data_IF_998552707547
#
_entry.id   IF_998552707547
#
_cell.length_a   1.000
_cell.length_b   1.000
_cell.length_c   1.000
_cell.angle_alpha   90.00
_cell.angle_beta   90.00
_cell.angle_gamma   90.00
#
_symmetry.space_group_name_H-M   'P 1'
#
loop_
_entity.id
_entity.type
_entity.pdbx_description
1 polymer ?
#
# COMPACT_ATOMS: atom_id res chain seq x y z
N UNK A 1 -36.08 -26.97 143.17
CA UNK A 1 -35.59 -25.75 143.66
C UNK A 1 -35.36 -24.52 142.68
N UNK A 2 -35.94 -23.24 142.56
CA UNK A 2 -35.42 -22.50 143.17
C UNK A 2 -37.34 -22.67 144.34
N UNK A 3 -37.37 -21.92 145.05
CA UNK A 3 -38.29 -22.15 146.33
C UNK A 3 -38.73 -20.53 146.47
N UNK A 4 -39.97 -20.22 146.98
CA UNK A 4 -40.37 -18.63 147.24
C UNK A 4 -41.86 -19.34 147.52
N UNK A 5 -42.05 -19.55 148.77
CA UNK A 5 -41.84 -19.97 150.26
C UNK A 5 -42.07 -18.11 150.59
N UNK A 6 -42.80 -17.82 151.51
CA UNK A 6 -43.38 -16.72 152.12
C UNK A 6 -43.60 -15.21 151.05
N UNK A 7 -44.77 -15.87 151.18
CA UNK A 7 -45.87 -14.46 151.81
C UNK A 7 -47.37 -15.06 151.56
N UNK A 8 -47.51 -16.17 151.95
CA UNK A 8 -48.95 -16.53 152.95
C UNK A 8 -49.19 -15.42 153.95
N UNK A 9 -49.91 -14.33 154.14
CA UNK A 9 -50.43 -13.64 155.14
C UNK A 9 -51.65 -13.15 154.70
N UNK A 10 -52.72 -13.99 154.47
CA UNK A 10 -54.12 -13.62 155.21
C UNK A 10 -54.95 -14.95 154.70
N UNK A 11 -54.68 -15.43 156.18
CA UNK A 11 -55.06 -16.78 156.45
C UNK A 11 -56.58 -16.38 156.88
N UNK A 12 -57.55 -16.08 155.70
CA UNK A 12 -59.35 -16.42 156.36
C UNK A 12 -59.34 -17.81 156.10
N UNK A 13 -59.29 -18.68 157.34
CA UNK A 13 -60.02 -19.76 157.47
C UNK A 13 -61.04 -20.09 157.61
N UNK A 14 -62.01 -19.80 156.52
CA UNK A 14 -63.15 -20.80 156.64
C UNK A 14 -63.05 -21.60 155.62
N UNK A 15 -63.08 -23.12 156.33
CA UNK A 15 -63.14 -24.31 156.06
C UNK A 15 -64.09 -24.45 154.94
N UNK A 16 -63.64 -24.20 153.77
CA UNK A 16 -65.06 -24.29 152.61
C UNK A 16 -65.37 -25.58 152.77
N UNK A 17 -66.54 -25.92 152.97
CA UNK A 17 -67.13 -27.40 153.53
C UNK A 17 -66.89 -28.38 152.37
N UNK A 18 -66.63 -29.88 152.29
CA UNK A 18 -66.72 -30.71 151.46
C UNK A 18 -67.58 -30.12 150.19
N UNK A 19 -68.63 -29.59 150.56
CA UNK A 19 -70.21 -29.48 149.60
C UNK A 19 -70.05 -28.23 148.76
N UNK A 20 -69.28 -27.34 148.89
CA UNK A 20 -68.41 -26.29 147.80
C UNK A 20 -67.48 -27.03 147.19
N UNK A 21 -66.56 -27.57 147.38
CA UNK A 21 -65.72 -28.27 146.62
C UNK A 21 -66.41 -29.48 145.20
N UNK A 22 -67.51 -29.91 146.21
CA UNK A 22 -68.11 -31.01 145.51
C UNK A 22 -68.98 -30.24 144.69
N UNK A 23 -69.46 -28.75 144.78
CA UNK A 23 -70.21 -27.47 144.03
C UNK A 23 -69.66 -27.61 143.00
N UNK A 24 -68.67 -27.08 143.06
CA UNK A 24 -68.00 -26.77 142.06
C UNK A 24 -67.16 -27.63 141.07
N UNK A 25 -67.07 -28.85 141.30
CA UNK A 25 -66.65 -30.29 140.53
C UNK A 25 -67.99 -30.60 140.26
N UNK A 26 -69.10 -30.73 140.63
CA UNK A 26 -70.11 -30.85 140.46
C UNK A 26 -71.13 -29.76 138.52
N UNK A 27 -70.40 -28.43 139.37
CA UNK A 27 -70.94 -27.46 137.88
C UNK A 27 -69.67 -27.68 136.88
N UNK A 28 -68.25 -28.06 137.30
CA UNK A 28 -67.71 -27.93 136.31
C UNK A 28 -67.55 -29.41 135.30
N UNK A 29 -68.02 -30.79 136.23
CA UNK A 29 -68.37 -31.69 135.17
C UNK A 29 -69.85 -31.77 134.96
N UNK A 30 -70.64 -30.76 135.39
CA UNK A 30 -71.66 -30.34 134.43
C UNK A 30 -71.84 -29.46 133.36
N UNK A 31 -70.90 -28.73 133.56
CA UNK A 31 -70.30 -27.72 132.29
C UNK A 31 -69.71 -28.70 130.82
N UNK A 32 -68.48 -29.98 131.74
CA UNK A 32 -68.18 -30.96 130.92
C UNK A 32 -68.99 -31.99 130.40
N UNK A 33 -69.60 -32.18 131.12
CA UNK A 33 -70.95 -33.00 130.53
C UNK A 33 -72.07 -32.30 129.10
N UNK A 34 -72.61 -30.82 129.80
CA UNK A 34 -72.93 -30.55 128.57
C UNK A 34 -71.95 -29.62 127.89
N UNK A 35 -70.82 -29.51 127.66
CA UNK A 35 -69.67 -29.41 126.55
C UNK A 35 -69.95 -30.89 125.97
N UNK A 36 -69.58 -32.05 126.33
CA UNK A 36 -69.41 -33.13 125.84
C UNK A 36 -70.55 -33.80 124.74
N UNK A 37 -71.80 -33.08 125.57
CA UNK A 37 -73.08 -33.47 124.79
C UNK A 37 -73.26 -32.71 123.87
N UNK A 38 -72.57 -31.28 123.51
CA UNK A 38 -72.38 -30.12 122.32
C UNK A 38 -70.95 -30.35 121.63
N UNK A 39 -70.16 -31.14 121.80
CA UNK A 39 -69.08 -31.16 121.28
C UNK A 39 -69.68 -32.18 119.69
N UNK A 40 -69.98 -32.72 119.81
CA UNK A 40 -70.68 -33.35 118.59
C UNK A 40 -71.28 -32.55 117.90
N UNK A 41 -72.21 -31.58 118.06
CA UNK A 41 -72.91 -30.59 117.44
C UNK A 41 -71.99 -29.65 117.04
N UNK A 42 -70.88 -29.24 117.53
CA UNK A 42 -69.78 -28.24 117.37
C UNK A 42 -68.93 -28.99 116.01
N UNK A 43 -68.74 -29.96 116.29
CA UNK A 43 -68.39 -31.27 115.57
C UNK A 43 -69.42 -30.78 113.78
N UNK A 44 -70.47 -31.55 113.95
CA UNK A 44 -71.15 -31.46 113.05
C UNK A 44 -71.11 -30.29 111.93
N UNK A 45 -71.45 -29.03 112.90
CA UNK A 45 -71.54 -27.69 112.84
C UNK A 45 -70.11 -27.48 111.89
N UNK A 46 -69.15 -27.51 112.16
CA UNK A 46 -67.55 -27.14 111.78
C UNK A 46 -67.66 -28.12 110.25
N UNK A 47 -68.08 -29.30 110.46
CA UNK A 47 -68.38 -30.20 109.59
C UNK A 47 -68.92 -30.16 108.50
N UNK A 48 -70.52 -29.61 108.67
CA UNK A 48 -71.15 -29.12 107.85
C UNK A 48 -70.55 -27.60 107.43
N UNK A 49 -70.38 -26.58 107.71
CA UNK A 49 -69.86 -25.67 107.26
C UNK A 49 -68.63 -25.76 106.40
N UNK A 50 -67.44 -26.51 106.82
CA UNK A 50 -66.61 -27.02 105.91
C UNK A 50 -67.26 -27.80 104.35
N UNK A 51 -68.02 -28.30 104.67
CA UNK A 51 -68.69 -28.95 103.45
C UNK A 51 -69.31 -27.88 102.42
N UNK A 52 -70.47 -27.58 103.14
CA UNK A 52 -70.57 -25.64 102.05
C UNK A 52 -69.35 -25.19 101.67
N UNK A 53 -68.36 -24.62 102.33
CA UNK A 53 -67.48 -23.80 101.61
C UNK A 53 -66.96 -25.00 100.50
N UNK A 54 -66.52 -26.22 100.71
CA UNK A 54 -65.99 -26.84 99.36
C UNK A 54 -67.00 -27.15 98.44
N UNK A 55 -68.55 -27.44 98.84
CA UNK A 55 -69.38 -27.28 97.80
C UNK A 55 -69.10 -26.05 96.78
N UNK A 56 -69.31 -24.83 97.74
CA UNK A 56 -69.22 -23.49 96.63
C UNK A 56 -67.87 -23.34 95.91
N UNK A 57 -66.79 -23.56 96.79
CA UNK A 57 -65.60 -23.62 96.11
C UNK A 57 -65.43 -24.46 94.47
N UNK A 58 -66.36 -26.04 95.13
CA UNK A 58 -66.64 -26.78 93.87
C UNK A 58 -67.32 -26.20 92.30
N UNK A 59 -68.06 -25.42 92.38
CA UNK A 59 -69.28 -25.15 92.01
C UNK A 59 -68.55 -23.73 91.50
N UNK A 60 -67.89 -22.89 92.25
CA UNK A 60 -66.71 -22.01 91.58
C UNK A 60 -65.91 -22.70 90.17
N UNK A 61 -65.25 -23.73 91.15
CA UNK A 61 -64.45 -24.26 90.45
C UNK A 61 -65.01 -24.80 88.42
N UNK A 62 -65.80 -25.21 88.83
CA UNK A 62 -66.74 -26.17 87.65
C UNK A 62 -66.98 -24.66 86.41
N UNK A 63 -67.62 -23.86 87.19
CA UNK A 63 -67.69 -22.28 86.39
C UNK A 63 -66.32 -22.11 85.80
N UNK A 64 -65.35 -22.13 86.28
CA UNK A 64 -64.01 -21.54 85.81
C UNK A 64 -63.27 -22.64 84.61
N UNK A 65 -64.09 -24.19 84.85
CA UNK A 65 -63.45 -24.64 84.09
C UNK A 65 -64.34 -24.56 82.95
N UNK A 66 -65.58 -24.55 82.97
CA UNK A 66 -66.45 -23.91 81.81
C UNK A 66 -65.68 -23.22 80.82
N UNK A 67 -65.04 -21.69 81.70
CA UNK A 67 -64.58 -20.96 80.70
C UNK A 67 -63.43 -21.15 80.51
N UNK A 68 -62.35 -22.01 80.76
CA UNK A 68 -61.05 -22.55 80.82
C UNK A 68 -60.98 -22.59 78.86
N UNK A 69 -61.69 -23.13 77.90
CA UNK A 69 -61.49 -23.41 76.42
C UNK A 69 -61.95 -22.17 75.72
N UNK A 70 -62.55 -21.05 76.41
CA UNK A 70 -62.76 -20.04 75.70
C UNK A 70 -61.83 -19.07 76.23
N UNK A 71 -61.17 -19.06 77.29
CA UNK A 71 -59.76 -18.61 77.77
C UNK A 71 -58.38 -18.34 76.44
N UNK A 72 -58.62 -19.69 76.31
CA UNK A 72 -57.34 -20.59 76.16
C UNK A 72 -57.58 -20.08 74.67
N UNK A 73 -58.67 -20.20 73.83
CA UNK A 73 -58.62 -19.83 72.43
C UNK A 73 -58.67 -18.07 72.55
N UNK A 74 -58.98 -17.00 73.56
CA UNK A 74 -59.08 -15.74 73.14
C UNK A 74 -57.40 -15.19 73.84
N UNK A 75 -57.12 -16.32 74.42
CA UNK A 75 -54.96 -16.37 74.59
C UNK A 75 -54.75 -16.44 73.24
N UNK A 76 -55.21 -17.41 72.77
CA UNK A 76 -54.46 -17.84 71.17
C UNK A 76 -54.40 -17.27 70.25
N UNK A 77 -55.70 -16.17 69.99
CA UNK A 77 -56.06 -15.24 69.37
C UNK A 77 -55.08 -14.03 69.73
N UNK A 78 -55.16 -13.54 70.51
CA UNK A 78 -54.19 -12.66 71.17
C UNK A 78 -52.67 -12.66 70.80
N UNK A 79 -52.31 -14.05 71.64
CA UNK A 79 -50.60 -13.88 71.16
C UNK A 79 -50.82 -14.27 69.43
N UNK A 80 -51.65 -14.67 68.53
CA UNK A 80 -51.47 -14.76 67.15
C UNK A 80 -51.31 -13.32 66.79
N UNK A 81 -52.34 -12.33 67.28
CA UNK A 81 -52.32 -11.02 66.35
C UNK A 81 -50.99 -10.43 66.82
N UNK A 82 -50.55 -10.48 68.20
CA UNK A 82 -49.22 -9.66 67.91
C UNK A 82 -47.98 -10.46 67.50
N UNK A 83 -47.86 -11.52 67.30
CA UNK A 83 -47.36 -12.12 67.00
C UNK A 83 -47.41 -11.93 64.91
N UNK A 84 -48.52 -11.64 64.17
CA UNK A 84 -48.42 -11.01 63.46
C UNK A 84 -48.44 -9.41 63.09
N UNK A 85 -48.47 -9.01 63.87
CA UNK A 85 -48.08 -7.46 64.10
C UNK A 85 -46.87 -7.70 64.06
N UNK A 86 -45.62 -8.08 64.76
CA UNK A 86 -44.85 -7.93 65.04
C UNK A 86 -43.92 -8.46 63.59
N UNK A 87 -44.18 -9.28 62.92
CA UNK A 87 -44.08 -9.74 61.70
C UNK A 87 -44.03 -8.87 60.63
N UNK A 88 -45.16 -8.43 60.30
CA UNK A 88 -45.72 -7.27 59.82
C UNK A 88 -44.94 -6.37 59.41
N UNK A 89 -44.51 -6.02 61.08
CA UNK A 89 -43.69 -4.27 60.82
C UNK A 89 -42.59 -4.78 60.20
N UNK A 90 -42.06 -5.82 60.85
CA UNK A 90 -40.37 -6.13 60.32
C UNK A 90 -40.12 -6.61 58.85
N UNK A 91 -41.34 -7.10 57.86
CA UNK A 91 -41.82 -6.89 56.62
C UNK A 91 -41.88 -5.67 55.96
N UNK A 92 -42.83 -4.64 56.81
CA UNK A 92 -42.15 -3.49 56.18
C UNK A 92 -41.35 -3.02 56.08
N UNK A 93 -40.65 -3.26 57.13
CA UNK A 93 -39.57 -2.22 57.61
C UNK A 93 -38.02 -2.73 56.47
N UNK A 94 -38.77 -4.00 55.84
CA UNK A 94 -37.38 -4.65 55.08
C UNK A 94 -37.54 -3.91 54.09
N UNK A 95 -39.36 -4.27 53.15
CA UNK A 95 -39.61 -3.72 52.14
C UNK A 95 -38.80 -2.07 52.31
N UNK A 96 -39.26 -1.31 53.32
CA UNK A 96 -38.67 0.27 53.32
C UNK A 96 -37.33 0.22 52.81
N UNK A 97 -36.49 -0.16 53.26
CA UNK A 97 -35.21 -0.40 53.77
C UNK A 97 -34.46 -1.26 52.30
N UNK A 98 -34.99 -1.56 51.73
CA UNK A 98 -34.72 -2.43 50.36
C UNK A 98 -35.00 -1.40 49.25
N UNK A 99 -35.93 -0.62 49.37
CA UNK A 99 -36.47 0.36 48.29
C UNK A 99 -35.77 1.94 48.20
N UNK A 100 -35.48 2.00 49.45
CA UNK A 100 -34.21 3.16 50.25
C UNK A 100 -32.91 3.04 49.49
N UNK A 101 -32.73 1.47 49.64
CA UNK A 101 -31.58 0.97 49.50
C UNK A 101 -31.02 0.98 47.96
N UNK A 102 -32.17 0.68 47.07
CA UNK A 102 -32.50 0.43 45.55
C UNK A 102 -32.29 1.85 44.89
N UNK A 103 -32.87 3.30 45.74
CA UNK A 103 -33.00 4.43 45.17
C UNK A 103 -31.44 5.08 45.89
N UNK A 104 -30.95 4.61 47.08
CA UNK A 104 -29.58 5.68 46.91
C UNK A 104 -28.57 4.60 45.93
N UNK A 105 -28.34 3.31 46.02
CA UNK A 105 -27.36 3.15 44.74
C UNK A 105 -27.90 3.22 43.27
N UNK A 106 -29.09 3.81 42.96
CA UNK A 106 -29.48 4.40 41.66
C UNK A 106 -29.01 5.33 41.48
N UNK A 107 -28.75 6.24 43.04
CA UNK A 107 -28.91 7.50 42.95
C UNK A 107 -26.77 8.00 42.59
N UNK A 108 -26.12 6.99 43.31
CA UNK A 108 -25.17 6.80 43.45
C UNK A 108 -24.49 6.39 42.40
N UNK A 109 -24.57 5.95 41.89
CA UNK A 109 -24.34 5.36 40.57
C UNK A 109 -24.88 6.28 39.16
N UNK A 110 -26.10 6.93 39.01
CA UNK A 110 -26.34 7.91 38.55
C UNK A 110 -25.18 9.08 38.59
N UNK A 111 -25.03 9.64 39.70
CA UNK A 111 -23.52 10.88 40.12
C UNK A 111 -22.54 10.60 39.71
N UNK A 112 -21.91 9.30 39.94
CA UNK A 112 -20.80 8.67 39.43
C UNK A 112 -20.56 8.65 37.50
N UNK A 113 -21.92 8.75 37.26
CA UNK A 113 -21.97 8.66 35.89
C UNK A 113 -22.07 9.64 35.18
N UNK A 114 -22.27 10.45 35.81
CA UNK A 114 -22.63 11.97 35.65
C UNK A 114 -21.00 12.78 35.60
N UNK A 115 -20.48 12.15 36.51
CA UNK A 115 -19.32 12.50 36.77
C UNK A 115 -18.28 12.18 35.48
N UNK A 116 -18.45 10.87 35.31
CA UNK A 116 -17.51 10.26 34.41
C UNK A 116 -17.96 10.48 32.85
N UNK A 117 -19.43 11.06 32.53
CA UNK A 117 -19.53 11.97 31.66
C UNK A 117 -19.33 13.07 31.32
N UNK A 118 -19.50 14.11 32.78
CA UNK A 118 -18.52 15.34 32.15
C UNK A 118 -17.05 15.29 32.05
N UNK A 119 -15.98 14.08 32.62
CA UNK A 119 -14.50 13.99 32.00
C UNK A 119 -14.55 13.63 30.43
N UNK A 120 -15.57 12.75 30.44
CA UNK A 120 -15.43 12.24 28.82
C UNK A 120 -15.50 13.13 27.87
N UNK A 121 -16.79 14.03 28.17
CA UNK A 121 -16.90 15.08 27.11
C UNK A 121 -15.76 16.44 27.22
N UNK A 122 -15.16 16.53 28.13
CA UNK A 122 -14.05 17.66 28.46
C UNK A 122 -12.90 17.30 27.64
N UNK A 123 -12.28 15.34 27.20
CA UNK A 123 -11.58 14.90 26.78
C UNK A 123 -11.78 14.29 25.27
N UNK A 124 -13.14 14.52 24.95
CA UNK A 124 -13.94 14.01 23.63
C UNK A 124 -13.20 15.00 22.65
N UNK A 125 -13.38 16.58 22.99
CA UNK A 125 -12.65 17.11 21.71
C UNK A 125 -11.00 16.90 21.41
N UNK A 126 -9.86 16.81 22.38
CA UNK A 126 -9.02 16.24 22.56
C UNK A 126 -8.73 15.55 21.54
N UNK A 127 -9.90 13.71 21.44
CA UNK A 127 -9.93 12.80 20.71
C UNK A 127 -9.98 13.08 19.77
N UNK A 128 -10.92 13.71 19.41
CA UNK A 128 -11.57 13.80 17.77
C UNK A 128 -10.82 14.95 17.62
N UNK A 129 -9.42 16.01 17.96
CA UNK A 129 -8.54 16.16 17.26
C UNK A 129 -7.44 15.27 16.85
N UNK A 130 -7.13 14.46 18.15
CA UNK A 130 -6.07 13.32 17.80
C UNK A 130 -6.32 12.72 16.56
N UNK A 131 -7.73 12.30 16.78
CA UNK A 131 -8.94 10.94 15.54
C UNK A 131 -8.36 11.84 14.26
N UNK A 132 -8.84 13.02 13.87
CA UNK A 132 -8.62 13.74 12.65
C UNK A 132 -7.30 13.78 12.45
N UNK A 133 -6.03 14.13 13.17
CA UNK A 133 -4.48 14.11 12.95
C UNK A 133 -4.31 12.80 12.53
N UNK A 134 -4.45 11.29 13.03
CA UNK A 134 -3.95 10.04 12.88
C UNK A 134 -4.82 10.36 11.45
N UNK A 135 -6.05 10.51 11.37
CA UNK A 135 -6.85 10.04 10.04
C UNK A 135 -5.71 10.72 8.69
N UNK A 136 -5.73 12.22 8.83
CA UNK A 136 -5.26 12.94 8.04
C UNK A 136 -3.69 12.50 7.94
N UNK A 137 -3.32 12.54 8.32
CA UNK A 137 -1.36 11.22 8.56
C UNK A 137 -1.29 10.17 7.44
N UNK A 138 -2.90 9.07 8.05
CA UNK A 138 -2.86 7.77 7.40
C UNK A 138 -3.18 8.46 6.18
N UNK A 139 -3.83 9.56 5.62
CA UNK A 139 -3.91 10.00 4.38
C UNK A 139 -3.13 9.97 3.25
N UNK A 140 -2.50 11.20 4.65
CA UNK A 140 -0.98 11.51 3.72
C UNK A 140 -0.14 10.16 2.87
N UNK A 141 0.30 9.89 4.10
CA UNK A 141 1.26 8.22 3.98
C UNK A 141 0.59 7.68 2.75
N UNK A 142 -0.62 7.30 3.11
CA UNK A 142 -0.53 6.44 1.58
C UNK A 142 -1.21 6.92 0.22
N UNK A 143 -1.26 8.55 0.24
CA UNK A 143 -1.20 9.16 -1.30
C UNK A 143 0.19 9.59 -1.61
N UNK A 144 1.51 9.27 -0.31
CA UNK A 144 2.69 8.95 -0.90
C UNK A 144 3.14 8.10 -1.29
N UNK A 145 2.38 6.79 -1.42
CA UNK A 145 2.73 5.49 -1.39
C UNK A 145 2.36 5.54 -2.52
N UNK A 146 1.15 6.08 -3.17
CA UNK A 146 0.62 5.90 -4.57
C UNK A 146 1.27 6.51 -5.36
N UNK A 147 1.87 7.59 -4.76
CA UNK A 147 2.34 8.63 -6.31
C UNK A 147 4.03 8.11 -6.09
N UNK A 148 4.54 7.14 -5.06
CA UNK A 148 5.90 6.62 -4.71
C UNK A 148 6.38 6.24 -6.12
N UNK A 149 5.02 5.22 -7.29
CA UNK A 149 5.77 4.60 -8.08
C UNK A 149 5.83 5.85 -9.33
N UNK A 150 5.05 6.71 -9.48
CA UNK A 150 4.80 7.77 -10.48
C UNK A 150 6.28 8.83 -9.96
N UNK A 151 6.61 8.70 -8.68
CA UNK A 151 7.82 10.09 -8.73
C UNK A 151 9.15 9.36 -9.18
N UNK A 152 9.44 7.78 -8.49
CA UNK A 152 10.17 6.98 -9.15
C UNK A 152 10.44 7.20 -10.32
N UNK A 153 9.55 7.08 -11.09
CA UNK A 153 9.86 7.18 -13.05
C UNK A 153 10.02 8.74 -13.05
N UNK A 154 9.58 9.48 -12.54
CA UNK A 154 9.77 10.75 -13.11
C UNK A 154 11.43 11.15 -12.73
N UNK A 155 11.67 10.83 -11.47
CA UNK A 155 13.50 10.62 -10.99
C UNK A 155 14.07 10.19 -11.95
N UNK A 156 13.87 8.66 -12.67
CA UNK A 156 14.73 7.88 -13.59
C UNK A 156 14.91 8.69 -14.79
N UNK A 157 13.65 9.38 -15.27
CA UNK A 157 13.50 9.83 -16.46
C UNK A 157 14.54 11.42 -16.35
N UNK A 158 14.21 12.10 -14.96
CA UNK A 158 15.00 13.39 -14.81
C UNK A 158 16.92 12.80 -15.20
N UNK A 159 16.91 11.99 -14.46
CA UNK A 159 18.34 11.46 -14.41
C UNK A 159 19.11 10.78 -15.76
N UNK A 160 18.21 10.16 -16.46
CA UNK A 160 18.57 9.97 -17.94
C UNK A 160 18.81 11.24 -19.11
N UNK A 161 17.48 12.04 -18.61
CA UNK A 161 17.56 13.17 -19.52
C UNK A 161 19.09 14.38 -19.33
N UNK A 162 19.78 14.37 -18.21
CA UNK A 162 19.86 14.83 -17.61
C UNK A 162 21.84 14.11 -18.15
N UNK A 163 21.82 13.27 -18.17
CA UNK A 163 23.10 12.18 -19.10
C UNK A 163 23.34 11.84 -20.63
N UNK A 164 21.93 11.82 -20.63
CA UNK A 164 22.16 12.18 -22.16
C UNK A 164 22.10 13.41 -22.85
N UNK A 165 22.01 14.45 -22.05
CA UNK A 165 22.23 15.82 -22.54
C UNK A 165 24.17 15.77 -22.39
N UNK A 166 24.24 15.65 -21.13
CA UNK A 166 26.16 15.62 -21.03
C UNK A 166 26.54 14.74 -21.84
N UNK A 167 25.98 13.71 -22.53
CA UNK A 167 26.50 12.82 -23.54
C UNK A 167 26.54 13.83 -24.92
N UNK A 168 25.74 14.16 -25.10
CA UNK A 168 25.40 15.06 -26.11
C UNK A 168 26.76 15.61 -26.04
N UNK A 169 26.96 16.60 -25.58
CA UNK A 169 27.72 17.75 -25.40
C UNK A 169 29.38 17.08 -25.73
N UNK A 170 29.46 15.56 -24.76
CA UNK A 170 30.90 15.50 -24.75
C UNK A 170 31.01 14.67 -26.21
N UNK A 171 29.81 13.99 -26.89
CA UNK A 171 29.77 13.86 -28.38
C UNK A 171 30.50 15.01 -29.16
N UNK A 172 29.42 16.23 -29.00
CA UNK A 172 29.55 17.20 -30.10
C UNK A 172 31.01 17.56 -30.26
N UNK A 173 32.00 17.71 -28.41
CA UNK A 173 32.96 18.07 -28.47
C UNK A 173 34.13 17.12 -29.12
N UNK A 174 34.05 16.00 -29.03
CA UNK A 174 34.68 14.84 -29.88
C UNK A 174 34.48 14.84 -31.43
N UNK A 175 33.32 15.54 -31.94
CA UNK A 175 33.21 15.47 -33.38
C UNK A 175 33.48 17.14 -34.06
N UNK A 176 33.92 17.74 -33.09
CA UNK A 176 34.45 19.43 -33.41
C UNK A 176 36.14 18.99 -33.55
N UNK A 177 36.47 18.33 -32.92
CA UNK A 177 38.44 17.96 -32.86
C UNK A 177 38.55 16.84 -33.97
N UNK A 178 37.46 16.11 -34.08
CA UNK A 178 37.90 14.68 -35.61
C UNK A 178 38.57 15.70 -36.57
N UNK A 179 38.04 16.95 -37.24
CA UNK A 179 38.35 17.82 -38.25
C UNK A 179 39.86 17.99 -38.52
N UNK A 180 40.41 18.24 -36.46
CA UNK A 180 41.21 19.09 -36.35
C UNK A 180 42.50 17.67 -36.35
N UNK A 181 42.31 16.47 -35.71
CA UNK A 181 42.77 15.29 -35.86
C UNK A 181 43.42 14.70 -37.31
N UNK A 182 42.10 14.68 -37.85
CA UNK A 182 42.51 14.34 -39.40
C UNK A 182 43.11 15.08 -40.26
N UNK A 183 43.24 16.41 -39.92
CA UNK A 183 44.37 17.27 -40.51
C UNK A 183 45.60 17.24 -40.58
N UNK A 184 45.43 17.33 -39.16
CA UNK A 184 47.15 16.86 -37.96
C UNK A 184 47.81 15.32 -38.90
N UNK A 185 47.27 14.37 -38.83
CA UNK A 185 46.91 12.94 -39.15
C UNK A 185 47.78 13.25 -40.66
N UNK A 186 46.75 13.64 -41.57
CA UNK A 186 47.09 13.87 -43.06
C UNK A 186 48.30 14.81 -42.99
N UNK A 187 48.79 15.76 -42.44
CA UNK A 187 49.48 16.71 -42.31
C UNK A 187 51.61 16.24 -42.20
N UNK A 188 51.36 15.28 -41.48
CA UNK A 188 52.46 14.15 -40.44
C UNK A 188 52.39 13.13 -41.56
N UNK A 189 51.96 13.04 -41.79
CA UNK A 189 51.58 11.54 -43.26
C UNK A 189 52.68 12.03 -44.31
N UNK A 190 52.52 13.45 -44.69
CA UNK A 190 52.80 14.12 -46.08
C UNK A 190 54.27 14.52 -45.77
N UNK A 191 54.49 14.79 -44.21
CA UNK A 191 55.28 15.37 -44.07
C UNK A 191 56.43 13.85 -44.06
N UNK A 192 55.79 12.90 -43.72
CA UNK A 192 56.87 10.96 -43.81
C UNK A 192 57.36 11.16 -45.09
N UNK A 193 56.04 11.51 -45.73
CA UNK A 193 56.12 10.63 -47.27
C UNK A 193 57.31 11.82 -48.07
N UNK A 194 57.03 13.01 -47.60
CA UNK A 194 58.37 14.07 -47.99
C UNK A 194 60.12 13.49 -47.77
N UNK A 195 59.45 13.11 -46.65
CA UNK A 195 60.68 13.03 -46.18
C UNK A 195 61.55 11.52 -47.08
N UNK A 196 60.89 10.14 -47.60
CA UNK A 196 61.00 9.18 -47.77
C UNK A 196 61.21 9.79 -49.23
N UNK A 197 61.03 10.82 -50.22
CA UNK A 197 61.26 11.08 -51.09
C UNK A 197 62.11 12.03 -51.29
N UNK A 198 62.53 12.76 -50.59
CA UNK A 198 63.88 13.26 -50.37
C UNK A 198 65.04 12.30 -50.05
N UNK A 199 64.85 11.14 -49.39
CA UNK A 199 65.88 10.22 -49.21
C UNK A 199 66.52 9.72 -50.33
N UNK A 200 65.07 8.98 -51.11
CA UNK A 200 64.90 8.09 -52.27
C UNK A 200 65.47 9.04 -53.36
N UNK A 201 65.07 10.62 -53.22
CA UNK A 201 65.92 11.04 -54.77
C UNK A 201 67.37 10.94 -53.98
N UNK A 202 67.43 11.12 -53.31
CA UNK A 202 69.49 11.42 -52.66
C UNK A 202 70.02 10.01 -53.18
N UNK A 203 69.34 9.19 -52.72
CA UNK A 203 70.23 7.74 -53.23
C UNK A 203 69.89 7.50 -54.83
N UNK A 204 68.77 8.04 -55.21
CA UNK A 204 69.39 7.84 -56.69
C UNK A 204 70.12 8.87 -57.40
N UNK A 205 70.35 9.93 -57.02
CA UNK A 205 71.18 11.10 -57.64
C UNK A 205 72.51 10.27 -56.98
N UNK A 206 73.12 9.76 -56.25
CA UNK A 206 74.14 9.09 -55.65
C UNK A 206 74.23 7.75 -56.63
N UNK A 207 73.64 7.14 -56.88
CA UNK A 207 73.75 5.56 -57.89
C UNK A 207 74.06 6.51 -59.44
N UNK A 208 73.53 7.10 -59.95
CA UNK A 208 72.98 7.74 -61.05
C UNK A 208 74.78 8.40 -61.21
N UNK A 209 75.27 8.77 -59.99
CA UNK A 209 76.78 9.89 -60.11
C UNK A 209 77.63 8.65 -60.10
N UNK A 210 77.55 7.55 -59.50
CA UNK A 210 78.62 6.21 -59.08
C UNK A 210 78.53 5.59 -60.96
N UNK A 211 76.74 5.83 -61.43
CA UNK A 211 77.45 4.97 -62.81
C UNK A 211 78.05 6.04 -64.25
N UNK A 212 77.62 7.42 -64.06
CA UNK A 212 77.93 8.44 -64.32
C UNK A 212 79.75 8.46 -64.11
N UNK A 213 80.81 8.52 -63.22
CA UNK A 213 81.85 8.03 -63.02
C UNK A 213 82.56 7.05 -63.19
N UNK A 214 81.87 5.92 -63.00
CA UNK A 214 82.07 4.83 -63.99
C UNK A 214 82.44 4.57 -65.33
N UNK A 215 81.56 5.41 -66.32
CA UNK A 215 81.27 5.66 -67.69
C UNK A 215 82.39 6.49 -67.87
N UNK A 216 82.93 7.76 -67.08
CA UNK A 216 84.02 8.38 -67.64
C UNK A 216 84.87 8.54 -66.88
N UNK A 217 85.06 7.50 -66.14
CA UNK A 217 86.99 7.39 -65.24
C UNK A 217 87.41 5.79 -65.29
N UNK A 218 86.41 4.90 -66.07
CA UNK A 218 86.73 3.37 -66.49
C UNK A 218 86.61 3.28 -67.33
N UNK A 219 88.18 2.33 -67.16
CA UNK A 219 88.45 1.87 -68.61
C UNK A 219 88.01 0.44 -69.69
N UNK A 220 86.96 0.23 -68.89
CA UNK A 220 85.99 -1.00 -69.41
C UNK A 220 84.37 -0.87 -68.30
N UNK A 221 83.36 0.07 -68.68
CA UNK A 221 82.41 0.06 -68.22
C UNK A 221 81.24 -1.25 -68.40
N UNK A 222 80.92 -1.74 -67.37
CA UNK A 222 79.92 -2.89 -67.90
C UNK A 222 78.34 -2.05 -68.81
N UNK A 223 78.20 -3.16 -69.50
CA UNK A 223 77.26 -3.29 -70.74
C UNK A 223 75.75 -2.43 -70.31
N UNK A 224 75.87 -3.02 -69.07
CA UNK A 224 74.42 -2.63 -68.86
C UNK A 224 73.90 -0.84 -68.29
N UNK A 225 75.30 -0.28 -67.73
CA UNK A 225 75.44 1.20 -67.41
C UNK A 225 75.81 1.53 -68.82
N UNK A 226 76.09 1.45 -69.96
CA UNK A 226 75.82 1.76 -71.21
C UNK A 226 74.37 2.28 -71.44
N UNK A 227 73.86 0.95 -71.77
CA UNK A 227 72.13 0.45 -71.92
C UNK A 227 71.58 1.56 -71.07
N UNK A 228 71.24 1.86 -69.51
CA UNK A 228 70.83 2.69 -68.77
C UNK A 228 71.03 4.06 -68.82
N UNK A 229 72.12 4.42 -69.80
CA UNK A 229 72.51 5.68 -69.80
C UNK A 229 72.74 6.03 -71.56
N UNK A 230 72.09 5.43 -72.91
CA UNK A 230 72.35 5.39 -74.23
C UNK A 230 70.97 6.35 -74.25
N UNK A 231 69.85 6.27 -73.41
CA UNK A 231 68.53 7.61 -74.06
C UNK A 231 69.14 8.61 -73.21
N UNK A 232 70.37 9.11 -72.93
CA UNK A 232 71.26 10.26 -72.51
C UNK A 232 72.30 10.58 -73.89
N UNK A 233 72.33 9.39 -74.39
CA UNK A 233 73.37 9.75 -75.48
C UNK A 233 72.83 9.53 -76.96
N UNK A 234 71.46 9.76 -77.19
CA UNK A 234 70.57 9.29 -78.23
C UNK A 234 69.53 10.24 -77.92
N UNK A 235 69.80 11.46 -78.86
CA UNK A 235 68.41 12.26 -79.14
C UNK A 235 67.44 11.66 -80.03
N UNK A 236 66.94 11.03 -79.56
CA UNK A 236 65.49 10.35 -80.22
C UNK A 236 64.09 10.79 -79.25
N UNK A 237 63.26 10.61 -80.07
CA UNK A 237 62.13 11.53 -79.24
C UNK A 237 61.28 10.12 -78.66
N UNK A 238 62.00 9.61 -78.09
CA UNK A 238 61.58 8.67 -77.01
C UNK A 238 60.49 8.66 -76.24
N UNK A 239 61.23 9.93 -75.52
CA UNK A 239 60.44 10.78 -73.96
C UNK A 239 59.33 10.96 -74.80
N UNK A 240 59.45 12.15 -75.84
CA UNK A 240 58.14 12.33 -76.59
C UNK A 240 56.72 11.21 -76.70
N UNK A 241 57.46 10.15 -77.12
CA UNK A 241 56.27 9.07 -77.71
C UNK A 241 55.46 8.74 -76.48
N UNK A 242 56.46 8.56 -75.66
CA UNK A 242 55.86 7.84 -73.93
C UNK A 242 54.93 8.74 -74.22
N UNK A 243 55.32 10.26 -73.24
CA UNK A 243 54.55 10.89 -72.92
C UNK A 243 53.05 10.99 -73.59
N UNK A 244 53.39 11.15 -74.95
CA UNK A 244 51.75 11.06 -75.68
C UNK A 244 51.32 10.01 -75.61
N UNK A 245 51.42 9.17 -75.39
CA UNK A 245 50.75 7.62 -75.31
C UNK A 245 50.19 7.92 -73.64
N UNK A 246 51.02 8.03 -72.73
CA UNK A 246 50.25 8.24 -71.32
C UNK A 246 49.56 9.10 -71.87
N UNK A 247 49.28 10.38 -72.06
CA UNK A 247 48.49 11.19 -71.74
C UNK A 247 47.11 10.52 -72.98
N UNK A 248 47.26 9.95 -73.96
CA UNK A 248 46.34 9.55 -74.55
C UNK A 248 45.84 8.67 -73.51
N UNK A 249 46.03 7.84 -72.85
CA UNK A 249 45.66 6.28 -72.06
C UNK A 249 44.96 7.46 -71.06
N UNK A 250 45.18 8.76 -70.44
CA UNK A 250 44.74 9.12 -69.55
C UNK A 250 43.46 9.80 -69.85
N UNK A 251 43.37 10.19 -71.33
CA UNK A 251 42.15 10.71 -71.80
C UNK A 251 41.10 9.70 -72.01
N UNK A 252 41.77 8.41 -72.43
CA UNK A 252 40.63 7.24 -72.28
C UNK A 252 39.81 6.41 -71.25
N UNK A 253 40.90 6.84 -69.97
CA UNK A 253 40.00 6.63 -68.81
C UNK A 253 39.26 7.65 -68.35
N UNK A 254 39.72 8.77 -68.61
CA UNK A 254 38.72 9.94 -68.07
C UNK A 254 37.42 9.92 -68.44
N UNK A 255 37.53 9.65 -70.26
CA UNK A 255 36.13 9.49 -71.04
C UNK A 255 35.61 8.16 -70.54
N UNK A 256 36.43 7.32 -70.14
CA UNK A 256 35.53 5.74 -69.74
C UNK A 256 34.92 5.98 -68.09
N UNK A 257 35.51 6.43 -67.14
CA UNK A 257 34.59 6.72 -65.84
C UNK A 257 33.63 7.46 -65.94
N UNK A 258 33.68 8.80 -66.77
CA UNK A 258 32.39 9.65 -67.26
C UNK A 258 31.28 8.77 -68.36
N UNK A 259 31.50 8.00 -68.68
CA UNK A 259 30.88 7.13 -69.24
C UNK A 259 29.91 5.87 -68.14
N UNK A 260 30.68 5.75 -67.14
CA UNK A 260 30.09 5.10 -65.79
C UNK A 260 29.22 5.93 -65.46
N UNK A 261 29.75 6.74 -64.73
CA UNK A 261 29.05 7.87 -64.13
C UNK A 261 27.94 8.12 -65.09
N UNK A 262 27.33 8.00 -66.14
CA UNK A 262 26.53 8.70 -67.11
C UNK A 262 25.81 7.31 -66.53
N UNK A 263 26.16 6.23 -66.73
CA UNK A 263 25.12 4.67 -66.86
C UNK A 263 24.61 4.34 -65.38
N UNK A 264 26.03 4.70 -64.44
CA UNK A 264 24.85 4.57 -63.24
C UNK A 264 23.73 5.20 -62.62
N UNK A 265 23.75 6.75 -63.20
CA UNK A 265 22.51 7.79 -63.10
C UNK A 265 21.63 7.33 -63.87
N UNK A 266 21.68 6.32 -65.22
CA UNK A 266 20.75 5.76 -65.84
C UNK A 266 19.75 4.81 -65.37
N UNK A 267 20.62 3.98 -64.41
CA UNK A 267 20.52 2.60 -63.66
C UNK A 267 19.56 3.17 -62.72
N UNK A 268 19.63 4.15 -61.90
CA UNK A 268 19.07 5.07 -60.75
C UNK A 268 17.75 5.54 -60.99
N UNK A 269 17.63 6.21 -62.58
CA UNK A 269 16.57 6.20 -62.56
C UNK A 269 15.40 5.61 -63.60
N UNK A 270 16.45 4.21 -63.80
CA UNK A 270 15.48 3.23 -64.31
C UNK A 270 14.95 2.36 -62.92
N UNK A 271 15.77 2.21 -61.76
CA UNK A 271 15.21 1.39 -60.59
C UNK A 271 13.86 2.40 -60.29
N UNK A 272 13.86 3.57 -59.69
CA UNK A 272 12.78 5.00 -60.04
C UNK A 272 11.45 4.57 -60.71
N UNK A 273 12.13 4.53 -61.59
CA UNK A 273 10.82 3.81 -62.48
C UNK A 273 10.30 2.44 -62.68
N UNK A 274 11.08 1.77 -62.42
CA UNK A 274 10.32 0.00 -61.84
C UNK A 274 9.83 0.56 -60.80
N UNK A 275 9.85 0.95 -59.56
CA UNK A 275 9.31 0.98 -58.29
C UNK A 275 7.95 1.42 -58.72
N UNK A 276 7.54 2.84 -59.24
CA UNK A 276 6.41 3.37 -59.77
C UNK A 276 5.82 2.56 -60.57
N UNK A 277 6.45 1.72 -61.52
CA UNK A 277 5.85 1.02 -62.23
C UNK A 277 5.03 -0.35 -61.55
N UNK A 278 5.82 -0.86 -60.33
CA UNK A 278 5.53 -2.06 -59.73
C UNK A 278 4.05 -1.37 -58.28
N UNK A 279 4.22 0.02 -58.67
CA UNK A 279 2.89 0.84 -57.74
C UNK A 279 1.94 1.10 -58.36
N UNK A 280 2.01 0.68 -59.37
CA UNK A 280 0.58 1.10 -60.75
C UNK A 280 0.30 2.69 -60.83
N UNK A 281 1.46 3.40 -61.17
CA UNK A 281 1.87 5.21 -61.27
C UNK A 281 2.08 5.32 -61.96
N UNK A 282 2.69 4.56 -63.20
CA UNK A 282 2.73 4.87 -64.96
C UNK A 282 2.97 3.71 -65.45
N UNK A 283 3.02 3.62 -66.54
CA UNK A 283 2.52 2.49 -67.43
C UNK A 283 4.06 1.76 -68.36
N UNK A 284 3.87 0.61 -68.27
CA UNK A 284 4.74 0.10 -69.10
C UNK A 284 5.51 0.09 -70.02
N UNK A 285 4.37 0.99 -70.53
CA UNK A 285 5.41 2.06 -71.81
C UNK A 285 6.44 3.26 -71.69
N UNK A 286 6.05 3.88 -70.50
CA UNK A 286 6.79 4.76 -69.87
C UNK A 286 8.33 4.24 -69.35
N UNK A 287 8.10 2.81 -68.95
CA UNK A 287 9.40 2.44 -68.45
C UNK A 287 10.35 1.98 -69.97
N UNK A 288 9.74 1.37 -70.59
CA UNK A 288 10.65 1.06 -71.45
C UNK A 288 10.66 2.12 -72.83
N UNK A 289 10.24 3.09 -72.66
CA UNK A 289 10.68 4.42 -73.30
C UNK A 289 11.89 4.93 -72.54
N UNK A 290 12.45 4.75 -71.45
CA UNK A 290 13.83 5.40 -70.42
C UNK A 290 14.84 4.19 -71.27
N UNK A 291 14.26 2.71 -71.59
CA UNK A 291 15.44 1.49 -72.40
C UNK A 291 16.10 2.41 -73.79
N UNK A 292 15.24 2.49 -74.65
CA UNK A 292 15.36 3.02 -76.11
C UNK A 292 16.18 4.55 -76.07
N UNK A 293 16.54 5.06 -74.75
CA UNK A 293 17.19 6.42 -74.46
C UNK A 293 18.49 6.15 -74.80
N UNK A 294 19.28 5.03 -73.52
CA UNK A 294 20.29 4.70 -73.73
C UNK A 294 20.80 3.49 -74.17
N UNK A 295 21.19 4.02 -75.61
CA UNK A 295 22.02 2.99 -76.38
C UNK A 295 22.13 3.76 -77.71
N UNK A 296 21.47 4.64 -78.01
CA UNK A 296 21.58 5.62 -79.36
C UNK A 296 22.71 6.53 -79.29
N UNK A 297 23.15 6.41 -80.85
CA UNK A 297 24.14 7.39 -81.64
C UNK A 297 24.28 8.86 -80.52
N UNK A 298 25.74 9.09 -80.21
CA UNK A 298 26.35 10.44 -79.67
C UNK A 298 25.79 11.70 -80.16
N UNK A 299 25.08 11.77 -81.20
CA UNK A 299 24.69 12.80 -81.73
C UNK A 299 22.89 13.61 -81.23
N UNK A 300 22.39 12.45 -79.87
CA UNK A 300 21.28 12.87 -79.58
C UNK A 300 21.03 13.46 -78.27
N UNK A 301 23.04 13.08 -77.82
CA UNK A 301 23.32 13.63 -76.30
C UNK A 301 23.08 15.49 -76.59
N UNK A 302 23.53 15.99 -77.64
CA UNK A 302 24.03 17.40 -77.48
C UNK A 302 22.07 18.19 -77.67
N UNK A 303 21.44 17.63 -78.04
CA UNK A 303 20.43 18.18 -78.70
C UNK A 303 19.26 18.59 -77.02
N UNK A 304 20.07 17.72 -76.06
CA UNK A 304 18.91 17.86 -74.89
C UNK A 304 19.33 18.70 -73.88
N UNK A 305 20.76 18.93 -73.85
CA UNK A 305 21.93 19.72 -72.57
C UNK A 305 21.25 20.95 -72.40
N UNK A 306 20.37 21.60 -73.85
CA UNK A 306 19.86 22.94 -73.84
C UNK A 306 18.74 23.23 -73.58
N UNK A 307 17.71 22.19 -73.08
CA UNK A 307 16.46 22.21 -72.74
C UNK A 307 16.39 21.49 -71.54
N UNK A 308 17.64 21.17 -70.63
CA UNK A 308 17.08 20.70 -69.32
C UNK A 308 17.45 21.98 -67.99
N UNK A 309 16.46 23.15 -68.76
CA UNK A 309 15.86 24.28 -67.22
C UNK A 309 14.84 24.19 -67.40
N UNK A 310 13.70 23.54 -66.56
CA UNK A 310 12.54 23.82 -66.79
C UNK A 310 11.68 21.86 -66.74
N UNK A 311 12.28 21.37 -66.10
CA UNK A 311 11.49 19.66 -65.92
C UNK A 311 10.67 19.98 -64.79
N UNK A 312 9.78 20.23 -64.78
CA UNK A 312 8.89 20.49 -63.38
C UNK A 312 8.49 19.20 -63.06
N UNK A 313 8.74 18.20 -63.20
CA UNK A 313 8.99 16.98 -62.34
C UNK A 313 9.69 16.27 -61.67
N UNK A 314 10.82 16.90 -61.14
CA UNK A 314 11.84 16.10 -60.54
C UNK A 314 11.66 15.26 -59.67
N UNK A 315 11.14 14.23 -59.72
CA UNK A 315 10.72 12.79 -59.41
C UNK A 315 11.78 12.22 -58.00
N UNK A 316 13.36 13.02 -58.09
CA UNK A 316 14.40 13.13 -56.95
C UNK A 316 13.92 13.85 -55.61
N UNK A 317 13.09 14.97 -55.52
CA UNK A 317 12.83 15.58 -54.72
C UNK A 317 11.59 14.70 -54.01
N UNK A 318 10.10 14.56 -54.77
CA UNK A 318 9.26 13.88 -54.12
C UNK A 318 9.62 12.66 -53.82
N UNK A 319 10.48 12.31 -54.33
CA UNK A 319 10.87 10.64 -53.88
C UNK A 319 12.17 10.24 -52.55
N UNK A 320 12.78 11.47 -52.08
CA UNK A 320 13.51 11.67 -50.82
C UNK A 320 12.59 11.56 -49.66
N UNK A 321 11.77 12.57 -49.91
CA UNK A 321 10.95 13.11 -48.67
C UNK A 321 9.90 11.63 -48.58
N UNK A 322 9.46 11.05 -49.75
CA UNK A 322 8.63 9.90 -49.92
C UNK A 322 10.17 8.43 -49.04
N UNK A 323 10.92 8.22 -49.11
CA UNK A 323 12.07 7.49 -49.16
C UNK A 323 12.58 7.21 -47.79
N UNK A 324 12.89 8.59 -47.10
CA UNK A 324 12.90 8.99 -45.63
C UNK A 324 11.77 8.57 -44.87
N UNK A 325 10.46 8.99 -45.24
CA UNK A 325 8.98 8.59 -44.62
C UNK A 325 8.99 6.89 -45.16
N UNK A 326 8.97 6.24 -45.86
CA UNK A 326 9.07 4.83 -45.82
C UNK A 326 10.39 4.17 -45.28
N UNK A 327 11.46 4.54 -44.69
CA UNK A 327 12.93 4.45 -43.40
C UNK A 327 12.24 4.49 -42.39
N UNK A 328 10.86 5.70 -42.18
CA UNK A 328 10.84 6.14 -41.15
C UNK A 328 9.88 5.02 -40.53
N UNK A 329 8.86 4.49 -41.41
CA UNK A 329 7.36 3.83 -41.32
C UNK A 329 8.11 2.36 -41.10
N UNK A 330 8.96 1.84 -41.25
CA UNK A 330 10.46 0.80 -41.71
C UNK A 330 10.55 0.54 -40.28
N UNK A 331 11.14 1.38 -39.35
CA UNK A 331 11.87 1.46 -38.49
C UNK A 331 10.51 1.60 -37.09
N UNK A 332 9.81 2.09 -37.66
CA UNK A 332 8.14 2.23 -36.41
C UNK A 332 7.76 1.05 -36.33
N UNK A 333 7.68 0.21 -37.54
CA UNK A 333 6.80 -1.26 -37.74
C UNK A 333 8.02 -2.28 -37.32
N UNK A 334 9.38 -1.98 -37.32
CA UNK A 334 10.16 -3.14 -36.53
C UNK A 334 10.16 -2.38 -35.23
N UNK A 335 9.71 -1.64 -34.56
CA UNK A 335 9.97 -1.38 -32.87
C UNK A 335 8.89 -1.95 -33.07
N UNK A 336 7.67 -1.63 -33.65
CA UNK A 336 5.78 -1.95 -32.47
C UNK A 336 6.09 -3.82 -33.13
N UNK A 337 6.73 -4.30 -33.47
CA UNK A 337 6.78 -5.68 -33.81
C UNK A 337 7.86 -6.80 -32.60
N UNK A 338 8.78 -5.41 -32.38
CA UNK A 338 9.70 -6.13 -31.72
C UNK A 338 9.96 -6.10 -29.93
N UNK A 339 9.02 -4.92 -29.91
CA UNK A 339 8.66 -4.29 -28.43
C UNK A 339 7.44 -3.91 -28.06
N UNK A 340 6.41 -5.56 -27.71
CA UNK A 340 5.26 -5.45 -26.98
C UNK A 340 4.43 -4.59 -26.32
N UNK A 341 5.51 -3.96 -25.31
CA UNK A 341 4.57 -2.84 -24.62
C UNK A 341 4.40 -1.52 -25.45
N UNK A 342 4.70 -1.35 -26.21
CA UNK A 342 4.28 -0.31 -27.25
C UNK A 342 2.45 -0.78 -27.73
N UNK A 343 2.45 -2.18 -28.51
CA UNK A 343 1.37 -2.52 -28.33
C UNK A 343 0.31 -2.36 -27.19
N UNK A 344 0.68 -2.99 -26.24
CA UNK A 344 0.11 -3.33 -24.70
C UNK A 344 -0.61 -1.94 -24.48
N UNK A 345 0.13 -0.51 -24.47
CA UNK A 345 -0.34 0.62 -24.49
C UNK A 345 -1.35 1.07 -25.36
N UNK A 346 -1.55 0.21 -26.73
CA UNK A 346 -2.24 1.19 -27.61
C UNK A 346 -3.49 0.42 -27.23
N UNK A 347 -3.49 -0.62 -26.98
CA UNK A 347 -4.60 -2.08 -26.63
C UNK A 347 -5.57 -1.27 -25.45
N UNK A 348 -4.48 -0.90 -24.09
CA UNK A 348 -4.89 0.26 -22.81
C UNK A 348 -5.49 1.31 -23.54
N UNK A 349 -5.25 2.38 -24.30
CA UNK A 349 -5.72 3.39 -24.99
C UNK A 349 -7.19 2.79 -25.85
N UNK A 350 -7.01 1.95 -26.11
CA UNK A 350 -8.39 1.65 -27.07
C UNK A 350 -9.49 1.08 -26.34
N UNK A 351 -9.26 0.50 -24.90
CA UNK A 351 -10.14 0.09 -24.16
C UNK A 351 -10.56 1.79 -23.21
N UNK A 352 -9.83 2.27 -23.12
CA UNK A 352 -9.85 3.71 -22.17
C UNK A 352 -11.07 4.34 -22.97
N UNK A 353 -10.98 4.75 -23.96
CA UNK A 353 -11.39 5.72 -25.05
C UNK A 353 -12.90 5.18 -25.46
N UNK A 354 -13.15 4.13 -25.14
CA UNK A 354 -14.35 2.97 -25.58
C UNK A 354 -14.41 3.40 -27.27
N UNK A 355 -13.38 2.98 -27.79
CA UNK A 355 -13.60 3.13 -29.45
C UNK A 355 -14.72 2.41 -30.17
N UNK A 356 -15.03 2.64 -31.13
CA UNK A 356 -16.66 1.99 -31.69
C UNK A 356 -15.76 0.51 -32.36
N UNK A 357 -16.72 -0.39 -32.44
CA UNK A 357 -16.57 -1.84 -32.45
C UNK A 357 -16.02 -1.78 -34.23
N UNK A 358 -16.49 -0.85 -35.11
CA UNK A 358 -16.07 -0.59 -35.75
C UNK A 358 -14.60 -0.49 -36.06
N UNK A 359 -14.41 0.59 -35.66
CA UNK A 359 -12.70 0.91 -35.44
C UNK A 359 -11.65 -0.27 -34.85
N UNK A 360 -12.33 -0.82 -33.79
CA UNK A 360 -11.87 -2.12 -33.14
C UNK A 360 -11.48 -2.79 -34.12
N UNK A 361 -12.37 -3.45 -35.47
CA UNK A 361 -12.21 -4.75 -36.20
C UNK A 361 -11.05 -4.12 -36.95
N UNK A 362 -11.09 -2.71 -37.50
CA UNK A 362 -10.11 -2.37 -38.27
C UNK A 362 -8.64 -2.31 -37.50
N UNK A 363 -8.27 -1.96 -36.34
CA UNK A 363 -7.24 -2.04 -35.41
C UNK A 363 -6.95 -3.52 -35.52
N UNK A 364 -7.79 -4.80 -35.19
CA UNK A 364 -7.42 -6.12 -35.15
C UNK A 364 -6.88 -6.45 -36.77
N UNK A 365 -7.47 -5.75 -38.09
CA UNK A 365 -6.99 -6.10 -39.13
C UNK A 365 -5.61 -5.59 -39.56
N UNK A 366 -4.96 -4.48 -38.83
CA UNK A 366 -3.88 -3.87 -39.20
C UNK A 366 -3.23 -4.39 -38.32
N UNK A 367 -3.51 -4.93 -37.07
CA UNK A 367 -2.66 -5.94 -36.78
C UNK A 367 -2.34 -7.56 -37.25
N UNK A 368 -2.87 -8.11 -37.21
CA UNK A 368 -2.92 -9.27 -38.15
C UNK A 368 -1.65 -9.15 -39.31
N UNK A 369 -2.11 -8.26 -40.06
CA UNK A 369 -0.99 -7.30 -41.39
C UNK A 369 0.16 -7.19 -41.14
N UNK A 370 -0.15 -6.47 -39.24
CA UNK A 370 1.29 -5.72 -38.79
C UNK A 370 1.90 -7.30 -38.77
N UNK A 371 1.98 -8.50 -38.20
CA UNK A 371 2.34 -9.69 -37.66
C UNK A 371 2.27 -10.47 -38.91
N UNK A 372 1.88 -10.53 -40.52
CA UNK A 372 1.94 -11.10 -41.15
C UNK A 372 0.69 -12.27 -41.05
N UNK A 373 -0.14 -12.57 -40.86
CA UNK A 373 -1.05 -13.08 -40.53
C UNK A 373 -1.96 -12.53 -41.76
N UNK A 374 -2.19 -13.44 -42.77
CA UNK A 374 -3.28 -13.18 -43.79
C UNK A 374 -4.63 -13.48 -43.60
#
# INVERSE_FOLDING_TARGET
MPSFENMGADFGLNSVPKSKLEKIKSEEDLIRSKLEKKLPIIYLQAQAEGAMNRLQLGKMMHQLWESEETLIYLQSIIRGDFARQVINYRISMQRFLTSLQSIARGFLTCQRQAGQTFFWIEDEEKLIILQNLIRAKSLTLDNLKNHAIEIKKLQAVSRAIIFRRELSIFLAQLEEEEDSIIVFQAATQASLFQKVVKIQSFVRSCLQGEAYKILTTGKNPPVNTGKNLVHLLSDSDFDFNEEIEFERLRKTVVQQVRRNEMAEQYIDQLDIKIALLFNNKITLDEVVRHQKNFGGQPSNLLVNITMASGNKFDLKAINKSSRKKFESYQQLFFILQTQPHYLAMLFKLIRQQGTSEIDCKRIETLMMVLFGYV
#
